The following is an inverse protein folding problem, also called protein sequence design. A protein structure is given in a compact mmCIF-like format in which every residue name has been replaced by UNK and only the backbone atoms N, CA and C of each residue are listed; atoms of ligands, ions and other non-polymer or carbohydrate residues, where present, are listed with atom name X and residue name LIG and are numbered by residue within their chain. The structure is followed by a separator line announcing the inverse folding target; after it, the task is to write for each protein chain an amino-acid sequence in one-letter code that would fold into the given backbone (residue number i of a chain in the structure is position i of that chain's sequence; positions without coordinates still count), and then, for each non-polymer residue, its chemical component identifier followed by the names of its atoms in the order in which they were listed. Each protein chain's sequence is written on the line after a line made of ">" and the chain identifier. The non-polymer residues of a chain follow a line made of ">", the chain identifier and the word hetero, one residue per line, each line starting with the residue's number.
data_IF_495225790152
#
_entry.id   IF_495225790152
#
_cell.length_a   1.000
_cell.length_b   1.000
_cell.length_c   1.000
_cell.angle_alpha   90.00
_cell.angle_beta   90.00
_cell.angle_gamma   90.00
#
_symmetry.space_group_name_H-M   'P 1'
#
loop_
_entity.id
_entity.type
_entity.pdbx_description
1 polymer ?
2 polymer ?
3 water ?
#
# COMPACT_ATOMS: atom_id res chain seq x y z
N UNK A 1 15.14 8.47 3.47
CA UNK A 1 15.03 9.92 3.43
C UNK A 1 13.91 10.50 4.26
N UNK A 2 13.82 11.81 4.09
CA UNK A 2 12.88 12.76 4.71
C UNK A 2 11.88 13.33 3.70
N UNK A 3 10.59 13.11 3.81
CA UNK A 3 9.64 13.67 2.83
C UNK A 3 8.80 14.82 3.41
N UNK A 4 8.85 15.99 2.79
CA UNK A 4 8.04 17.15 3.25
C UNK A 4 6.73 16.93 2.48
N UNK A 5 5.67 17.55 2.96
CA UNK A 5 4.36 17.28 2.37
C UNK A 5 3.77 18.25 1.41
N UNK A 6 4.70 19.09 0.82
CA UNK A 6 4.21 20.05 -0.17
C UNK A 6 3.62 19.32 -1.34
N UNK A 7 4.15 18.16 -1.71
CA UNK A 7 3.56 17.38 -2.86
C UNK A 7 3.17 16.03 -2.32
N UNK A 8 2.38 15.23 -3.03
CA UNK A 8 2.02 13.88 -2.44
C UNK A 8 3.25 13.03 -2.25
N UNK A 9 3.38 12.29 -1.15
CA UNK A 9 4.59 11.39 -0.95
C UNK A 9 4.42 10.09 -1.74
N UNK A 10 4.97 10.13 -2.94
CA UNK A 10 4.94 9.08 -3.95
C UNK A 10 6.28 8.35 -3.96
N UNK A 11 6.19 7.04 -4.08
CA UNK A 11 7.55 6.38 -4.04
C UNK A 11 7.44 5.17 -4.90
N UNK A 12 8.60 4.71 -5.30
CA UNK A 12 8.74 3.55 -6.18
C UNK A 12 8.68 2.28 -5.36
N UNK A 13 7.86 1.42 -5.85
CA UNK A 13 7.69 0.12 -5.28
C UNK A 13 7.93 -0.90 -6.44
N UNK A 14 8.41 -2.00 -6.01
CA UNK A 14 8.67 -3.14 -6.86
C UNK A 14 7.92 -4.31 -6.17
N UNK A 15 6.90 -4.81 -6.84
CA UNK A 15 6.10 -5.92 -6.38
C UNK A 15 5.95 -6.97 -7.52
N UNK A 16 6.26 -8.18 -7.17
CA UNK A 16 6.14 -9.28 -8.15
C UNK A 16 6.61 -8.96 -9.55
N UNK A 17 7.87 -8.59 -9.67
CA UNK A 17 8.54 -8.29 -10.93
C UNK A 17 8.05 -7.08 -11.65
N UNK A 18 7.17 -6.30 -11.01
CA UNK A 18 6.61 -5.06 -11.60
C UNK A 18 7.03 -3.82 -10.75
N UNK A 19 7.16 -2.69 -11.47
CA UNK A 19 7.55 -1.42 -10.88
C UNK A 19 6.32 -0.52 -10.80
N UNK A 20 6.12 0.01 -9.62
CA UNK A 20 4.93 0.91 -9.49
C UNK A 20 5.28 2.06 -8.57
N UNK A 21 4.37 3.01 -8.63
CA UNK A 21 4.43 4.19 -7.75
C UNK A 21 3.25 3.98 -6.75
N UNK A 22 3.58 4.30 -5.51
CA UNK A 22 2.59 4.21 -4.45
C UNK A 22 2.71 5.45 -3.56
N UNK A 23 1.66 5.82 -2.93
CA UNK A 23 1.52 6.96 -1.96
C UNK A 23 1.78 6.42 -0.56
N UNK A 24 2.61 7.07 0.24
CA UNK A 24 2.85 6.60 1.65
C UNK A 24 1.67 7.18 2.42
N UNK A 25 0.78 6.37 2.90
CA UNK A 25 -0.42 6.78 3.60
C UNK A 25 -0.52 6.42 5.08
N UNK A 26 -0.28 7.41 5.93
CA UNK A 26 -0.35 7.25 7.38
C UNK A 26 -1.80 7.10 7.76
N UNK A 27 -2.70 7.55 6.93
CA UNK A 27 -4.15 7.44 7.20
C UNK A 27 -4.70 6.06 6.86
N UNK A 28 -3.87 5.11 6.44
CA UNK A 28 -4.35 3.76 6.05
C UNK A 28 -3.77 2.66 6.97
N UNK A 29 -4.62 1.86 7.48
CA UNK A 29 -4.22 0.74 8.36
C UNK A 29 -3.58 -0.30 7.43
N UNK A 30 -4.12 -0.37 6.22
CA UNK A 30 -3.56 -1.35 5.24
C UNK A 30 -3.17 -0.69 3.91
N UNK A 31 -2.42 -1.54 3.21
CA UNK A 31 -1.83 -1.43 1.88
C UNK A 31 -2.77 -2.12 0.88
N UNK A 32 -3.22 -1.34 -0.04
CA UNK A 32 -4.13 -1.65 -1.11
C UNK A 32 -3.55 -1.14 -2.44
N UNK A 33 -3.37 -2.12 -3.30
CA UNK A 33 -2.79 -1.79 -4.62
C UNK A 33 -3.91 -2.05 -5.64
N UNK A 34 -3.77 -1.31 -6.73
CA UNK A 34 -4.78 -1.50 -7.83
C UNK A 34 -4.55 -2.85 -8.47
N UNK A 35 -5.58 -3.36 -9.11
CA UNK A 35 -5.51 -4.67 -9.80
C UNK A 35 -4.19 -4.81 -10.52
N UNK A 36 -3.40 -5.77 -10.13
CA UNK A 36 -2.07 -6.01 -10.79
C UNK A 36 -2.07 -7.55 -10.87
N UNK A 37 -1.19 -8.10 -11.68
CA UNK A 37 -1.14 -9.58 -11.79
C UNK A 37 -0.17 -10.12 -10.75
N UNK A 38 -0.78 -10.65 -9.72
CA UNK A 38 -0.05 -11.24 -8.58
C UNK A 38 -0.42 -12.73 -8.47
N UNK A 39 0.62 -13.55 -8.30
CA UNK A 39 0.45 -15.00 -8.17
C UNK A 39 0.24 -15.41 -6.73
N UNK A 40 -0.49 -16.49 -6.54
CA UNK A 40 -0.80 -17.05 -5.23
C UNK A 40 -2.30 -17.12 -5.00
N UNK A 41 -2.63 -17.59 -3.81
CA UNK A 41 -4.07 -17.69 -3.44
C UNK A 41 -4.41 -16.38 -2.74
N UNK A 42 -5.66 -15.98 -2.73
CA UNK A 42 -6.14 -14.75 -2.08
C UNK A 42 -7.57 -15.04 -1.62
N UNK A 43 -7.97 -14.28 -0.64
CA UNK A 43 -9.35 -14.42 -0.06
C UNK A 43 -10.07 -13.10 -0.30
N UNK A 44 -11.37 -13.19 -0.26
CA UNK A 44 -12.23 -11.99 -0.46
C UNK A 44 -12.19 -11.21 0.83
N UNK A 45 -12.21 -9.90 0.69
CA UNK A 45 -12.18 -9.06 1.90
C UNK A 45 -12.71 -7.68 1.54
N UNK A 46 -13.08 -6.94 2.56
CA UNK A 46 -13.63 -5.58 2.35
C UNK A 46 -12.97 -4.59 3.30
N UNK A 47 -12.63 -3.47 2.75
CA UNK A 47 -12.01 -2.30 3.34
C UNK A 47 -12.89 -1.07 3.16
N UNK A 48 -12.93 -0.20 4.14
CA UNK A 48 -13.75 1.05 4.02
C UNK A 48 -12.74 2.21 3.93
N UNK A 49 -13.21 3.31 3.40
CA UNK A 49 -12.41 4.55 3.19
C UNK A 49 -13.41 5.69 3.22
N UNK A 50 -13.11 6.87 2.69
CA UNK A 50 -14.12 7.91 2.78
C UNK A 50 -15.31 7.64 1.91
N UNK A 51 -15.64 7.14 0.82
CA UNK A 51 -17.01 7.05 0.27
C UNK A 51 -17.68 5.72 0.53
N UNK A 52 -16.94 4.73 1.02
CA UNK A 52 -17.61 3.43 1.26
C UNK A 52 -16.63 2.30 1.49
N UNK A 53 -17.10 1.14 1.11
CA UNK A 53 -16.45 -0.16 1.19
C UNK A 53 -16.27 -0.72 -0.21
N UNK A 54 -15.09 -1.27 -0.43
CA UNK A 54 -14.77 -1.91 -1.72
C UNK A 54 -14.33 -3.35 -1.28
N UNK A 55 -14.55 -4.27 -2.18
CA UNK A 55 -14.15 -5.67 -1.86
C UNK A 55 -12.77 -5.79 -2.47
N UNK A 56 -11.88 -6.44 -1.76
CA UNK A 56 -10.49 -6.61 -2.26
C UNK A 56 -10.13 -8.09 -2.06
N UNK A 57 -8.91 -8.39 -2.50
CA UNK A 57 -8.40 -9.76 -2.33
C UNK A 57 -7.12 -9.64 -1.46
N UNK A 58 -7.03 -10.42 -0.41
CA UNK A 58 -5.88 -10.41 0.46
C UNK A 58 -4.96 -11.59 0.04
N UNK A 59 -3.73 -11.14 0.01
CA UNK A 59 -2.50 -11.85 -0.31
C UNK A 59 -1.62 -11.54 0.93
N UNK A 60 -1.14 -12.64 1.46
CA UNK A 60 -0.28 -12.65 2.66
C UNK A 60 1.10 -13.11 2.18
N UNK A 61 2.06 -12.74 3.00
CA UNK A 61 3.46 -13.11 2.73
C UNK A 61 3.94 -12.51 1.44
N UNK A 62 3.43 -11.33 1.12
CA UNK A 62 3.88 -10.68 -0.13
C UNK A 62 5.11 -9.80 0.14
N UNK A 63 6.13 -9.96 -0.69
CA UNK A 63 7.36 -9.26 -0.70
C UNK A 63 7.14 -7.98 -1.53
N UNK A 64 7.63 -6.88 -1.02
CA UNK A 64 7.58 -5.57 -1.66
C UNK A 64 8.87 -4.81 -1.34
N UNK A 65 9.26 -4.03 -2.32
CA UNK A 65 10.45 -3.19 -2.19
C UNK A 65 9.93 -1.73 -2.29
N UNK A 66 9.89 -1.13 -1.13
CA UNK A 66 9.43 0.27 -1.03
C UNK A 66 10.70 1.15 -0.98
N UNK A 67 10.88 1.89 -2.04
CA UNK A 67 12.04 2.79 -2.13
C UNK A 67 13.27 2.00 -1.70
N UNK A 68 13.49 0.89 -2.35
CA UNK A 68 14.61 0.01 -2.09
C UNK A 68 14.47 -0.78 -0.81
N UNK A 69 13.60 -0.47 0.12
CA UNK A 69 13.43 -1.20 1.38
C UNK A 69 12.45 -2.37 1.19
N UNK A 70 12.94 -3.53 1.53
CA UNK A 70 12.20 -4.77 1.42
C UNK A 70 11.40 -4.92 2.72
N UNK A 71 10.29 -5.56 2.54
CA UNK A 71 9.35 -5.83 3.62
C UNK A 71 8.46 -6.95 3.10
N UNK A 72 7.83 -7.68 3.97
CA UNK A 72 6.89 -8.76 3.68
C UNK A 72 5.63 -8.49 4.50
N UNK A 73 4.51 -8.73 3.83
CA UNK A 73 3.25 -8.48 4.58
C UNK A 73 2.08 -8.69 3.68
N UNK A 74 1.00 -8.24 4.25
CA UNK A 74 -0.34 -8.26 3.67
C UNK A 74 -0.46 -7.05 2.74
N UNK A 75 -0.95 -7.34 1.58
CA UNK A 75 -1.25 -6.55 0.42
C UNK A 75 -2.68 -6.87 -0.10
N UNK A 76 -3.48 -5.82 -0.22
CA UNK A 76 -4.85 -5.93 -0.70
C UNK A 76 -4.93 -5.43 -2.13
N UNK A 77 -5.54 -6.24 -3.01
CA UNK A 77 -5.66 -5.81 -4.43
C UNK A 77 -7.14 -5.58 -4.71
N UNK A 78 -7.42 -4.48 -5.40
CA UNK A 78 -8.79 -4.05 -5.72
C UNK A 78 -8.84 -2.74 -6.49
N UNK A 79 -10.07 -2.21 -6.57
CA UNK A 79 -10.35 -0.97 -7.31
C UNK A 79 -10.09 0.28 -6.55
N UNK A 80 -8.82 0.59 -6.41
CA UNK A 80 -8.43 1.82 -5.69
C UNK A 80 -7.94 2.77 -6.75
N UNK A 81 -8.18 4.05 -6.55
CA UNK A 81 -7.72 5.08 -7.51
C UNK A 81 -6.20 5.19 -7.48
N UNK A 82 -5.55 4.80 -6.38
CA UNK A 82 -4.11 4.84 -6.20
C UNK A 82 -3.58 3.63 -5.43
N UNK A 83 -2.32 3.40 -5.62
CA UNK A 83 -1.56 2.30 -4.94
C UNK A 83 -1.24 2.95 -3.58
N UNK A 84 -1.70 2.35 -2.52
CA UNK A 84 -1.49 2.88 -1.17
C UNK A 84 -0.58 2.01 -0.31
N UNK A 85 0.42 2.61 0.31
CA UNK A 85 1.30 1.90 1.22
C UNK A 85 0.79 2.34 2.60
N UNK A 86 0.22 1.45 3.34
CA UNK A 86 -0.32 1.63 4.65
C UNK A 86 0.50 1.24 5.83
N UNK A 87 -0.15 1.44 6.99
CA UNK A 87 0.58 1.16 8.25
C UNK A 87 1.26 -0.15 8.44
N UNK A 88 0.72 -1.25 7.93
CA UNK A 88 1.29 -2.60 8.08
C UNK A 88 2.68 -2.66 7.50
N UNK A 89 2.88 -1.91 6.42
CA UNK A 89 4.13 -1.82 5.73
C UNK A 89 5.02 -0.70 6.28
N UNK A 90 4.57 0.51 6.50
CA UNK A 90 5.34 1.66 6.99
C UNK A 90 6.18 1.37 8.23
N UNK A 91 5.58 0.52 9.07
CA UNK A 91 6.27 0.12 10.30
C UNK A 91 7.47 -0.71 9.88
N UNK A 92 7.27 -1.64 8.92
CA UNK A 92 8.44 -2.45 8.53
C UNK A 92 9.65 -1.70 8.09
N UNK A 93 9.47 -0.57 7.39
CA UNK A 93 10.55 0.26 6.89
C UNK A 93 11.00 1.41 7.78
N UNK A 94 10.55 1.39 9.01
CA UNK A 94 10.88 2.32 10.05
C UNK A 94 10.50 3.77 9.80
N UNK A 95 9.42 3.98 9.13
CA UNK A 95 8.85 5.24 8.76
C UNK A 95 8.11 5.95 9.89
N UNK A 96 8.53 7.20 10.11
CA UNK A 96 7.82 7.99 11.15
C UNK A 96 7.42 9.39 10.63
N UNK A 97 6.55 9.99 11.38
CA UNK A 97 5.99 11.35 11.16
C UNK A 97 6.72 12.24 12.19
N UNK A 98 7.21 13.38 11.77
CA UNK A 98 7.92 14.28 12.69
C UNK A 98 7.37 15.71 12.43
N UNK A 99 7.29 16.40 13.53
CA UNK A 99 6.81 17.78 13.58
C UNK A 99 7.07 18.37 14.97
N UNK B 1 -9.03 0.81 8.18
CA UNK B 1 -8.96 1.04 6.76
C UNK B 1 -8.54 2.50 6.42
N UNK B 2 -8.07 2.64 5.21
CA UNK B 2 -7.51 3.41 4.21
C UNK B 2 -8.43 4.59 3.78
N UNK B 3 -7.93 5.76 4.09
CA UNK B 3 -6.67 8.32 0.82
C UNK B 3 -7.86 9.22 0.58
N UNK B 4 -7.76 10.55 0.79
CA UNK B 4 -8.90 11.42 0.48
C UNK B 4 -8.35 12.41 -0.58
N UNK B 5 -9.13 12.48 -1.62
CA UNK B 5 -9.20 13.17 -2.85
C UNK B 5 -8.15 12.68 -3.86
#
# INVERSE_FOLDING_TARGET
>A
PQITLWQRPLVTIKIGGQLKEALLDTGADDTVLEENSLPGRWKPKMIGGIGGFIKVRQYDQILIEICGHKAIGTVLVGPTPVNIIGRNLLTQIGCTLNF
>B
AAXVX
#
